data_IF_083998089821
#
_entry.id   IF_083998089821
#
_cell.length_a   1.000
_cell.length_b   1.000
_cell.length_c   1.000
_cell.angle_alpha   90.00
_cell.angle_beta   90.00
_cell.angle_gamma   90.00
#
_symmetry.space_group_name_H-M   'P 1'
#
loop_
_entity.id
_entity.type
_entity.pdbx_description
1 polymer ?
#
# COMPACT_ATOMS: atom_id res chain seq x y z
N UNK A 1 -10.74 3.32 -13.06
CA UNK A 1 -11.08 3.04 -12.24
C UNK A 1 -10.94 1.69 -11.49
N UNK A 2 -9.94 0.73 -12.35
CA UNK A 2 -9.97 -0.88 -12.29
C UNK A 2 -8.66 -1.37 -12.02
N UNK A 3 -7.33 -0.79 -12.53
CA UNK A 3 -6.06 -1.48 -12.35
C UNK A 3 -5.64 -1.85 -10.76
N UNK A 4 -5.76 -0.53 -10.02
CA UNK A 4 -4.83 -0.81 -8.61
C UNK A 4 -5.61 -2.03 -7.99
N UNK A 5 -7.35 -1.76 -7.85
CA UNK A 5 -7.99 -2.43 -6.92
C UNK A 5 -8.13 -3.68 -7.32
N UNK A 6 -7.77 -4.33 -8.99
CA UNK A 6 -7.73 -5.74 -9.06
C UNK A 6 -6.34 -5.97 -8.31
N UNK A 7 -5.27 -5.60 -9.06
CA UNK A 7 -3.94 -5.29 -8.24
C UNK A 7 -3.64 -6.08 -7.07
N UNK A 8 -4.09 -5.02 -6.12
CA UNK A 8 -4.19 -5.31 -4.50
C UNK A 8 -5.29 -6.47 -4.29
N UNK A 9 -6.67 -6.97 -5.06
CA UNK A 9 -7.80 -7.82 -4.74
C UNK A 9 -7.23 -9.37 -5.10
N UNK A 10 -6.08 -9.45 -5.87
CA UNK A 10 -5.43 -10.46 -6.07
C UNK A 10 -4.81 -11.00 -4.91
N UNK A 11 -4.18 -10.15 -4.27
CA UNK A 11 -3.62 -10.71 -2.69
C UNK A 11 -4.52 -11.66 -1.59
N UNK A 12 -4.44 -12.55 -1.87
CA UNK A 12 -5.20 -13.19 -1.02
C UNK A 12 -4.20 -13.69 -0.01
N UNK A 13 -4.78 -14.05 1.41
CA UNK A 13 -4.28 -14.14 2.56
C UNK A 13 -3.05 -15.03 2.89
N UNK A 14 -3.42 -16.28 2.09
CA UNK A 14 -2.04 -17.17 2.68
C UNK A 14 -0.72 -17.36 2.52
N UNK A 15 -0.09 -16.18 1.94
CA UNK A 15 1.58 -16.23 1.68
C UNK A 15 2.40 -15.03 2.23
N UNK A 16 1.80 -14.29 3.26
CA UNK A 16 2.72 -13.43 4.14
C UNK A 16 2.99 -13.70 5.45
N UNK A 17 3.20 -14.86 5.42
CA UNK A 17 4.14 -15.12 6.97
C UNK A 17 5.32 -15.58 6.61
N UNK A 18 5.56 -15.71 5.20
CA UNK A 18 7.26 -16.00 4.74
C UNK A 18 8.14 -14.73 5.03
N UNK A 19 9.25 -14.59 5.01
CA UNK A 19 9.99 -13.96 5.56
C UNK A 19 10.55 -13.53 4.48
N UNK A 20 10.61 -11.65 3.87
CA UNK A 20 10.98 -11.54 2.52
C UNK A 20 12.54 -12.09 2.32
N UNK A 21 12.39 -12.00 1.25
CA UNK A 21 14.05 -12.26 0.30
C UNK A 21 14.84 -11.43 0.27
N UNK A 22 15.95 -11.53 0.66
CA UNK A 22 17.21 -10.75 1.35
C UNK A 22 17.22 -9.75 1.90
N UNK A 23 17.17 -9.23 3.43
CA UNK A 23 17.53 -8.33 4.08
C UNK A 23 16.53 -8.37 5.98
N UNK A 24 17.78 -7.24 6.44
CA UNK A 24 16.96 -6.98 7.79
C UNK A 24 15.26 -6.21 7.97
N UNK A 25 14.86 -6.40 6.79
CA UNK A 25 13.42 -5.75 6.95
C UNK A 25 12.35 -6.99 7.25
N UNK A 26 11.31 -6.98 7.35
CA UNK A 26 10.28 -7.41 7.62
C UNK A 26 9.34 -7.29 6.42
N UNK A 27 8.61 -8.53 5.93
CA UNK A 27 7.62 -8.58 5.00
C UNK A 27 6.37 -7.62 5.36
N UNK A 28 6.31 -7.06 6.75
CA UNK A 28 5.34 -6.35 7.30
C UNK A 28 5.98 -5.11 7.09
N UNK A 29 7.14 -4.68 7.56
CA UNK A 29 7.60 -3.47 7.85
C UNK A 29 7.00 -2.94 5.68
N UNK A 30 8.07 -3.76 5.01
CA UNK A 30 7.46 -3.57 3.05
C UNK A 30 6.02 -2.72 2.85
N UNK A 31 5.15 -3.74 3.85
CA UNK A 31 3.87 -3.64 3.63
C UNK A 31 2.93 -2.29 3.78
N UNK A 32 3.74 -2.22 5.42
CA UNK A 32 3.52 -1.02 5.88
C UNK A 32 3.92 0.44 5.45
N UNK A 33 5.17 0.22 5.00
CA UNK A 33 5.69 1.16 4.30
C UNK A 33 5.12 1.70 2.78
N UNK A 34 4.66 0.51 1.87
CA UNK A 34 3.37 0.71 0.97
C UNK A 34 2.43 1.35 1.34
N UNK A 35 1.80 0.79 2.80
CA UNK A 35 0.73 1.61 3.25
C UNK A 35 0.80 2.78 3.55
N UNK A 36 1.77 3.61 3.61
CA UNK A 36 2.23 4.47 4.21
C UNK A 36 2.24 5.62 3.26
N UNK A 37 2.95 5.24 2.04
CA UNK A 37 3.19 6.31 0.74
C UNK A 37 1.80 6.37 -0.29
N UNK A 38 0.92 5.05 -0.41
CA UNK A 38 -0.22 5.44 -0.24
C UNK A 38 -1.03 6.33 0.14
N UNK A 39 -1.19 6.71 1.59
CA UNK A 39 -1.53 7.39 2.23
C UNK A 39 -1.11 8.78 1.66
N UNK A 40 0.32 8.92 1.96
CA UNK A 40 0.68 10.05 1.53
C UNK A 40 0.07 10.82 -0.65
N UNK A 41 0.24 9.54 -0.87
CA UNK A 41 -0.68 9.88 -2.63
C UNK A 41 -2.22 10.36 -2.18
N UNK A 42 -2.71 9.95 -1.42
CA UNK A 42 -4.36 10.49 -1.05
C UNK A 42 -3.97 11.40 -0.74
N UNK A 43 -3.34 12.04 0.51
CA UNK A 43 -2.74 13.37 0.83
C UNK A 43 -3.01 14.16 0.36
N UNK A 44 -2.05 14.08 -0.54
CA UNK A 44 -1.65 14.87 -2.25
C UNK A 44 -2.16 15.40 -3.14
N UNK A 45 -3.58 14.34 -3.14
CA UNK A 45 -4.41 14.63 -4.39
C UNK A 45 -5.61 15.32 -3.63
N UNK A 46 -5.70 14.90 -2.32
CA UNK A 46 -6.80 16.07 -1.56
C UNK A 46 -6.32 17.44 -1.33
N UNK A 47 -5.11 17.64 -1.44
CA UNK A 47 -4.25 18.51 -0.72
C UNK A 47 -4.30 18.85 0.38
N UNK A 48 -4.38 17.63 1.18
CA UNK A 48 -4.25 17.54 3.12
C UNK A 48 -3.29 17.33 3.14
N UNK A 49 -2.72 17.94 4.76
CA UNK A 49 -1.02 17.48 5.14
C UNK A 49 -1.06 15.92 5.43
N UNK A 50 0.32 15.29 5.11
CA UNK A 50 0.21 14.26 4.88
C UNK A 50 0.22 13.32 6.88
N UNK A 51 -0.16 12.18 7.09
CA UNK A 51 -0.10 12.19 8.18
C UNK A 51 0.26 10.04 8.61
N UNK A 52 0.97 10.48 9.41
CA UNK A 52 1.38 8.72 9.75
C UNK A 52 0.42 7.65 9.87
N UNK A 53 0.23 6.89 9.10
CA UNK A 53 -0.77 5.68 9.52
C UNK A 53 -0.08 4.55 10.47
N UNK A 54 -1.20 4.63 11.48
CA UNK A 54 -1.28 3.56 12.58
C UNK A 54 -0.37 1.93 12.26
N UNK A 55 0.44 2.21 13.19
CA UNK A 55 1.14 0.20 12.66
C UNK A 55 -0.15 -0.51 13.84
N UNK A 56 -0.71 -0.92 13.85
CA UNK A 56 -1.53 -2.22 14.73
C UNK A 56 -0.46 -2.92 15.53
N UNK A 57 -0.89 -3.39 16.70
CA UNK A 57 -0.09 -4.36 17.45
C UNK A 57 0.23 -5.70 16.81
N UNK A 58 -0.51 -6.39 15.82
CA UNK A 58 -0.22 -7.44 14.94
C UNK A 58 -0.45 -6.73 13.78
N UNK A 59 0.56 -7.45 12.45
CA UNK A 59 0.65 -7.54 10.94
C UNK A 59 -0.52 -8.21 10.39
N UNK A 60 -1.35 -8.93 10.88
CA UNK A 60 -2.65 -9.65 11.24
C UNK A 60 -3.61 -8.36 10.02
N UNK A 61 -3.59 -7.59 10.25
CA UNK A 61 -4.76 -6.06 9.50
C UNK A 61 -3.96 -5.35 8.76
N UNK A 62 -2.39 -5.77 8.27
CA UNK A 62 -2.20 -5.24 7.20
C UNK A 62 -2.28 -4.88 5.74
N UNK A 63 -3.04 -6.32 5.22
CA UNK A 63 -3.68 -6.50 3.78
C UNK A 63 -5.18 -5.86 4.08
N UNK A 64 -6.07 -5.34 5.15
CA UNK A 64 -7.03 -4.49 5.01
C UNK A 64 -6.40 -3.12 5.03
N UNK A 65 -5.63 -2.66 5.91
CA UNK A 65 -5.11 -1.13 5.74
C UNK A 65 -4.78 -1.03 4.21
N UNK A 66 -3.97 -1.71 3.29
CA UNK A 66 -3.81 -1.52 2.15
C UNK A 66 -4.38 -1.36 1.46
N UNK A 67 -5.55 -2.10 1.73
CA UNK A 67 -6.93 -2.05 0.72
C UNK A 67 -7.69 -0.84 0.66
N UNK A 68 -7.97 -0.55 1.98
CA UNK A 68 -8.27 0.97 2.79
C UNK A 68 -8.07 1.99 2.22
N UNK A 69 -6.86 2.05 2.29
CA UNK A 69 -5.60 3.11 1.84
C UNK A 69 -6.01 3.43 0.09
N UNK A 70 -5.92 2.35 -0.75
CA UNK A 70 -5.82 2.08 -1.63
C UNK A 70 -7.15 2.62 -2.50
N UNK A 71 -8.27 2.03 -1.51
CA UNK A 71 -9.43 2.76 -1.87
C UNK A 71 -9.47 4.29 -1.62
N UNK A 72 -8.79 4.37 -1.01
CA UNK A 72 -8.98 6.26 -0.23
C UNK A 72 -8.21 6.72 -1.45
N UNK A 73 -7.18 6.73 -1.66
CA UNK A 73 -6.19 7.23 -2.84
C UNK A 73 -7.29 7.13 -4.01
N UNK A 74 -8.31 6.28 -4.46
CA UNK A 74 -9.15 6.41 -5.68
C UNK A 74 -10.11 6.90 -5.78
N UNK A 75 -10.67 7.46 -4.09
CA UNK A 75 -11.58 8.12 -3.65
C UNK A 75 -11.46 9.75 -4.05
N UNK A 76 -10.12 9.86 -3.89
CA UNK A 76 -9.31 10.97 -3.74
C UNK A 76 -9.28 11.51 -5.60
N UNK A 77 -9.46 10.94 -6.17
CA UNK A 77 -9.39 11.01 -7.84
C UNK A 77 -8.18 11.81 -8.28
N UNK A 78 -7.10 11.16 -7.89
CA UNK A 78 -5.80 11.12 -8.15
C UNK A 78 -5.44 11.71 -9.61
N UNK A 79 -4.89 12.55 -10.32
CA UNK A 79 -4.16 12.74 -10.92
C UNK A 79 -2.84 11.67 -11.96
N UNK A 80 -3.12 11.42 -13.03
CA UNK A 80 -2.58 10.49 -13.99
C UNK A 80 -0.84 10.31 -12.87
N UNK A 81 -0.30 10.68 -12.96
CA UNK A 81 0.61 10.82 -12.28
C UNK A 81 1.24 10.08 -10.94
N UNK A 82 0.10 10.66 -9.76
CA UNK A 82 -0.16 9.85 -8.89
C UNK A 82 -0.32 8.37 -8.68
N UNK A 83 -1.31 8.11 -9.86
CA UNK A 83 -1.93 6.91 -9.93
C UNK A 83 -0.64 5.96 -10.59
N UNK A 84 0.41 6.70 -11.44
CA UNK A 84 1.55 5.84 -11.88
C UNK A 84 2.08 5.92 -10.94
N UNK A 85 2.83 7.03 -10.19
CA UNK A 85 3.34 6.60 -8.66
C UNK A 85 2.66 5.77 -8.06
N UNK A 86 1.61 5.44 -7.74
CA UNK A 86 1.38 4.27 -7.01
C UNK A 86 1.20 2.77 -7.60
N UNK A 87 1.05 2.89 -8.65
CA UNK A 87 1.51 1.57 -9.47
C UNK A 87 3.06 1.00 -9.25
N UNK A 88 3.55 1.82 -10.07
CA UNK A 88 4.81 1.78 -9.18
C UNK A 88 5.66 1.59 -7.61
N UNK A 89 5.16 1.73 -6.66
CA UNK A 89 5.37 1.71 -5.48
C UNK A 89 4.99 0.62 -5.06
N UNK A 90 3.76 0.00 -5.51
CA UNK A 90 2.93 -1.69 -5.78
C UNK A 90 3.77 -2.29 -5.92
N UNK A 91 4.43 -2.12 -7.26
CA UNK A 91 5.23 -3.51 -8.10
C UNK A 91 6.38 -3.17 -7.45
N UNK A 92 7.19 -2.49 -7.14
CA UNK A 92 8.44 -2.31 -6.02
C UNK A 92 8.43 -3.42 -4.91
N UNK A 93 6.91 -2.35 -3.94
CA UNK A 93 6.62 -3.59 -2.89
C UNK A 93 6.69 -5.30 -3.46
N UNK A 94 5.89 -5.69 -4.29
CA UNK A 94 5.55 -6.81 -4.70
C UNK A 94 7.17 -7.69 -5.29
N UNK A 95 7.73 -7.15 -6.05
CA UNK A 95 9.54 -7.81 -6.00
C UNK A 95 10.32 -7.70 -5.08
N UNK A 96 10.01 -7.59 -3.73
CA UNK A 96 10.73 -7.38 -2.60
C UNK A 96 10.25 -8.61 -1.75
N UNK A 97 8.84 -8.55 -1.69
CA UNK A 97 8.41 -9.68 -0.80
C UNK A 97 8.54 -11.22 -1.42
#
# INVERSE_FOLDING_TARGET
MGLLVRQVGHWQQPRWAAVAGGGNVSRADLVHRLVQELANLAADAEGQPRRAVPRLGNDLALPDQLRVVAADLLAAAPAADLLARAAAEVTATRTAL
#
